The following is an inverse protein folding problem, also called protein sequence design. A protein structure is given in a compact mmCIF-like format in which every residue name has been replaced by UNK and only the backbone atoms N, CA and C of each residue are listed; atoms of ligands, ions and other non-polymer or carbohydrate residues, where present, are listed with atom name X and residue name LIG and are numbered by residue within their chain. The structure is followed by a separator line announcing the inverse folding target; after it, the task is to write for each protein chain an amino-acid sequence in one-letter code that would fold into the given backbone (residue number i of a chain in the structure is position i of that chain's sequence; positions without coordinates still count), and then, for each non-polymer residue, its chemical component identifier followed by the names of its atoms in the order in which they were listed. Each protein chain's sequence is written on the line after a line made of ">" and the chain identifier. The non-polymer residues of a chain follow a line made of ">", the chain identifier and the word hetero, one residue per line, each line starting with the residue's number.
data_IF_057707170758
#
_entry.id   IF_057707170758
#
_cell.length_a   1.000
_cell.length_b   1.000
_cell.length_c   1.000
_cell.angle_alpha   90.00
_cell.angle_beta   90.00
_cell.angle_gamma   90.00
#
_symmetry.space_group_name_H-M   'P 1'
#
loop_
_entity.id
_entity.type
_entity.pdbx_description
1 polymer ?
#
# COMPACT_ATOMS: atom_id res chain seq x y z
N UNK A 1 22.94 -2.98 -7.55
CA UNK A 1 21.73 -3.01 -7.37
C UNK A 1 20.87 -3.29 -8.20
N UNK A 2 20.21 -4.69 -7.81
CA UNK A 2 19.05 -5.52 -8.41
C UNK A 2 18.36 -4.82 -8.42
N UNK A 3 17.73 -3.55 -9.38
CA UNK A 3 16.14 -3.36 -9.15
C UNK A 3 15.59 -4.75 -9.33
N UNK A 4 14.74 -5.30 -8.73
CA UNK A 4 13.94 -6.27 -9.23
C UNK A 4 12.94 -5.48 -9.47
N UNK A 5 13.12 -5.95 -10.96
CA UNK A 5 12.08 -5.87 -12.04
C UNK A 5 10.59 -5.49 -11.57
N UNK A 6 9.77 -4.95 -12.00
CA UNK A 6 8.16 -5.40 -11.61
C UNK A 6 7.96 -7.08 -12.22
N UNK A 7 8.11 -7.68 -11.24
CA UNK A 7 8.37 -9.18 -11.47
C UNK A 7 6.50 -9.76 -11.81
N UNK A 8 5.89 -8.74 -12.03
CA UNK A 8 4.17 -9.36 -12.71
C UNK A 8 3.44 -9.89 -11.35
N UNK A 9 3.35 -8.84 -10.03
CA UNK A 9 2.57 -9.14 -8.72
C UNK A 9 1.39 -9.06 -9.74
N UNK A 10 0.99 -10.52 -9.18
CA UNK A 10 -0.27 -10.92 -10.52
C UNK A 10 -1.30 -9.75 -9.25
N UNK A 11 -1.45 -8.67 -9.57
CA UNK A 11 -2.53 -7.63 -8.97
C UNK A 11 -4.22 -8.05 -9.02
N UNK A 12 -4.72 -8.63 -8.27
CA UNK A 12 -6.16 -8.79 -8.46
C UNK A 12 -6.74 -7.47 -7.55
N UNK A 13 -6.23 -6.68 -7.27
CA UNK A 13 -6.67 -5.21 -7.19
C UNK A 13 -5.82 -4.32 -6.64
N UNK A 14 -5.73 -3.07 -7.13
CA UNK A 14 -4.90 -2.45 -6.87
C UNK A 14 -5.18 -0.69 -6.38
N UNK A 15 -5.04 0.05 -5.47
CA UNK A 15 -5.82 1.63 -5.56
C UNK A 15 -4.13 2.33 -5.09
N UNK A 16 -4.15 3.35 -5.78
CA UNK A 16 -3.05 4.25 -5.40
C UNK A 16 -4.15 5.51 -4.87
N UNK A 17 -3.79 5.25 -3.26
CA UNK A 17 -4.44 6.17 -2.53
C UNK A 17 -3.99 7.49 -2.42
N UNK A 18 -2.58 7.79 -2.78
CA UNK A 18 -1.85 9.14 -2.90
C UNK A 18 -0.45 8.81 -3.80
N UNK A 19 -0.38 10.03 -4.59
CA UNK A 19 0.52 10.52 -5.43
C UNK A 19 1.13 11.56 -5.25
N UNK A 20 2.45 11.80 -5.37
CA UNK A 20 3.32 13.08 -6.10
C UNK A 20 2.53 13.55 -7.38
N UNK A 21 2.42 14.95 -7.32
CA UNK A 21 1.66 15.33 -9.16
C UNK A 21 2.94 15.80 -9.67
N UNK A 22 2.60 15.45 -10.42
CA UNK A 22 3.61 15.40 -11.70
C UNK A 22 4.05 16.57 -12.43
N UNK A 23 3.23 17.85 -12.46
CA UNK A 23 3.22 18.76 -12.88
C UNK A 23 3.68 19.96 -11.78
N UNK A 24 4.05 19.38 -10.20
CA UNK A 24 4.21 19.76 -9.10
C UNK A 24 5.85 19.43 -9.28
N UNK A 25 5.69 18.56 -9.44
CA UNK A 25 7.43 18.55 -9.02
C UNK A 25 7.47 17.09 -10.72
N UNK A 26 8.24 17.63 -11.16
CA UNK A 26 8.42 17.17 -13.03
C UNK A 26 9.99 16.52 -13.31
N UNK A 27 11.01 16.74 -12.08
CA UNK A 27 11.97 16.15 -12.16
C UNK A 27 12.10 15.41 -10.63
N UNK A 28 11.20 15.38 -9.76
CA UNK A 28 11.19 14.96 -8.46
C UNK A 28 11.26 13.39 -8.27
N UNK A 29 11.59 12.86 -7.24
CA UNK A 29 11.42 11.62 -6.94
C UNK A 29 9.79 11.16 -6.38
N UNK A 30 9.34 10.40 -7.48
CA UNK A 30 7.89 9.78 -7.47
C UNK A 30 7.61 9.29 -5.86
N UNK A 31 6.55 10.34 -5.29
CA UNK A 31 6.21 9.36 -3.75
C UNK A 31 4.83 9.15 -4.27
N UNK A 32 4.69 7.87 -3.42
CA UNK A 32 3.29 7.29 -3.83
C UNK A 32 2.53 6.62 -2.61
N UNK A 33 1.51 6.22 -2.14
CA UNK A 33 0.87 5.56 -1.08
C UNK A 33 -0.07 4.87 -2.03
N UNK A 34 -0.19 3.23 -1.66
CA UNK A 34 -0.73 2.19 -2.63
C UNK A 34 -0.85 1.12 -1.77
N UNK A 35 -2.53 0.49 -2.07
CA UNK A 35 -2.57 -0.93 -1.42
C UNK A 35 -3.30 -1.56 -2.27
N UNK A 36 -2.73 -3.14 -2.35
CA UNK A 36 -3.03 -3.78 -3.22
C UNK A 36 -3.08 -5.30 -2.88
N UNK A 37 -4.09 -5.89 -3.48
CA UNK A 37 -4.26 -7.75 -3.16
C UNK A 37 -3.61 -8.02 -4.39
N UNK A 38 -2.46 -8.96 -3.99
CA UNK A 38 -2.07 -9.97 -5.02
C UNK A 38 -2.43 -11.21 -4.33
N UNK A 39 -2.23 -12.12 -5.85
CA UNK A 39 -2.32 -13.64 -5.23
C UNK A 39 -0.55 -14.35 -5.56
N UNK A 40 -0.80 -14.70 -4.13
CA UNK A 40 0.76 -15.64 -3.72
C UNK A 40 0.43 -17.02 -4.12
N UNK A 41 1.82 -17.84 -4.17
CA UNK A 41 1.89 -19.41 -4.19
C UNK A 41 0.85 -19.76 -3.07
N UNK A 42 0.88 -19.01 -1.65
CA UNK A 42 0.22 -19.85 -0.80
C UNK A 42 -1.81 -19.03 -0.37
N UNK A 43 -1.87 -18.28 -1.53
CA UNK A 43 -2.78 -17.67 -0.96
C UNK A 43 -2.81 -16.39 -1.47
N UNK A 44 -3.70 -14.87 -1.24
CA UNK A 44 -4.09 -13.75 -0.96
C UNK A 44 -3.17 -13.20 -0.19
N UNK A 45 -2.59 -11.78 -0.48
CA UNK A 45 -1.94 -10.91 0.26
C UNK A 45 -2.42 -9.60 0.25
N UNK A 46 -2.79 -9.29 0.98
CA UNK A 46 -2.88 -7.49 0.92
C UNK A 46 -2.07 -6.82 1.47
N UNK A 47 -1.06 -5.71 1.05
CA UNK A 47 -0.08 -5.23 1.08
C UNK A 47 -0.60 -3.51 1.32
N UNK A 48 0.53 -2.82 1.74
CA UNK A 48 0.51 -1.61 1.49
C UNK A 48 1.64 -0.87 1.74
N UNK A 49 1.76 -0.32 0.47
CA UNK A 49 2.98 0.21 0.05
C UNK A 49 3.14 1.65 0.43
N UNK A 50 4.08 1.81 1.31
CA UNK A 50 4.57 3.49 1.36
C UNK A 50 5.45 3.93 1.17
N UNK A 51 5.44 5.14 0.08
CA UNK A 51 7.01 6.09 -0.39
C UNK A 51 6.24 7.26 0.18
N UNK A 52 6.66 8.47 0.78
CA UNK A 52 6.57 9.31 1.57
C UNK A 52 7.82 9.68 1.60
N UNK A 53 7.72 11.50 1.04
CA UNK A 53 9.38 12.37 1.42
C UNK A 53 8.96 12.36 2.84
N UNK A 54 10.89 12.72 3.15
CA UNK A 54 11.23 12.65 4.50
C UNK A 54 10.84 13.17 5.34
N UNK A 55 9.71 14.35 4.37
CA UNK A 55 9.66 15.89 5.03
C UNK A 55 8.16 15.35 5.33
N UNK A 56 7.36 14.69 4.27
CA UNK A 56 6.05 14.56 4.51
C UNK A 56 5.33 13.93 5.77
N UNK A 57 4.32 14.87 6.50
CA UNK A 57 4.08 14.58 7.26
C UNK A 57 2.61 13.93 7.59
N UNK A 58 1.55 13.34 5.92
CA UNK A 58 0.65 12.27 6.42
C UNK A 58 0.80 11.09 6.83
N UNK A 59 -0.15 10.53 7.49
CA UNK A 59 -0.14 9.30 7.95
C UNK A 59 0.21 9.76 10.12
N UNK A 60 1.08 8.26 10.28
CA UNK A 60 1.24 8.40 11.84
C UNK A 60 2.74 8.75 11.87
N UNK A 61 2.92 9.27 12.54
CA UNK A 61 4.56 9.47 12.99
C UNK A 61 5.61 8.43 13.55
N UNK A 62 6.45 8.15 12.58
CA UNK A 62 7.65 7.54 13.22
C UNK A 62 7.39 5.96 12.01
N UNK A 63 6.13 6.22 11.61
CA UNK A 63 6.06 4.98 10.45
C UNK A 63 7.09 5.14 9.26
N UNK A 64 7.78 3.79 9.27
CA UNK A 64 8.90 4.35 8.11
C UNK A 64 8.30 4.23 6.78
N UNK A 65 8.90 4.45 5.26
CA UNK A 65 8.48 3.96 4.22
C UNK A 65 8.79 2.06 3.61
N UNK A 66 7.95 1.31 3.48
CA UNK A 66 7.94 0.23 3.44
C UNK A 66 7.23 -0.25 2.71
N UNK A 67 7.32 -1.87 2.50
CA UNK A 67 5.89 -2.61 2.00
C UNK A 67 5.56 -3.39 3.36
N UNK A 68 4.55 -2.96 3.55
CA UNK A 68 3.77 -4.12 4.94
C UNK A 68 2.95 -4.86 4.46
N UNK A 69 2.84 -6.04 4.63
CA UNK A 69 1.93 -7.04 4.78
C UNK A 69 0.86 -6.87 5.97
N UNK A 70 -0.28 -6.64 5.30
CA UNK A 70 -1.52 -6.01 6.59
C UNK A 70 -1.91 -7.31 6.85
N UNK A 71 -1.98 -8.28 5.44
CA UNK A 71 -3.33 -9.25 6.03
C UNK A 71 -2.53 -10.69 4.64
N UNK A 72 -3.45 -11.84 5.47
CA UNK A 72 -2.94 -12.72 4.28
C UNK A 72 -3.69 -13.95 4.73
N UNK A 73 -4.65 -14.03 3.34
CA UNK A 73 -5.90 -14.94 3.40
C UNK A 73 -5.83 -16.62 2.72
N UNK A 74 -6.50 -17.51 2.77
CA UNK A 74 -6.58 -18.56 2.24
C UNK A 74 -5.92 -18.69 0.75
N UNK A 75 -6.32 -20.03 0.04
CA UNK A 75 -6.30 -19.58 -1.45
C UNK A 75 -7.80 -19.74 -1.46
N UNK A 76 -8.69 -19.79 -0.74
CA UNK A 76 -9.71 -20.29 -0.99
C UNK A 76 -10.66 -19.21 -0.82
N UNK A 77 -10.29 -17.70 -0.16
CA UNK A 77 -11.08 -16.70 0.18
C UNK A 77 -10.46 -15.34 -0.39
N UNK A 78 -10.34 -15.83 -1.60
CA UNK A 78 -10.05 -14.51 -2.73
C UNK A 78 -10.89 -13.56 -2.52
N UNK A 79 -12.38 -13.32 -2.81
CA UNK A 79 -13.00 -12.28 -2.48
C UNK A 79 -12.95 -11.49 -1.34
N UNK A 80 -13.15 -12.61 0.01
CA UNK A 80 -12.61 -11.37 1.55
C UNK A 80 -11.05 -10.76 1.44
N UNK A 81 -10.01 -11.36 0.98
CA UNK A 81 -8.97 -10.29 0.36
C UNK A 81 -8.84 -8.88 -0.46
N UNK A 82 -9.82 -9.32 -1.34
CA UNK A 82 -9.93 -8.07 -2.22
C UNK A 82 -11.16 -7.22 -1.63
N UNK A 83 -11.90 -7.46 -1.12
CA UNK A 83 -13.08 -6.71 -0.22
C UNK A 83 -12.19 -5.91 0.59
N UNK A 84 -11.24 -6.54 1.50
CA UNK A 84 -10.82 -6.33 2.41
C UNK A 84 -9.46 -5.02 1.77
N UNK A 85 -9.33 -5.23 0.95
CA UNK A 85 -8.20 -4.29 0.67
C UNK A 85 -9.04 -3.18 0.02
N UNK A 86 -10.19 -3.23 -0.37
CA UNK A 86 -11.18 -2.25 -1.08
C UNK A 86 -11.85 -1.27 -0.56
N UNK A 87 -12.01 -1.84 1.12
CA UNK A 87 -12.61 -1.34 2.39
C UNK A 87 -11.63 -0.80 2.59
N UNK A 88 -10.40 -0.99 3.34
CA UNK A 88 -9.27 -0.05 3.22
C UNK A 88 -9.38 1.28 2.64
N UNK A 89 -9.14 1.28 1.39
CA UNK A 89 -8.50 1.81 0.62
C UNK A 89 -9.66 2.66 -0.22
N UNK A 90 -11.04 2.89 0.50
CA UNK A 90 -12.15 3.58 0.49
C UNK A 90 -12.83 3.74 1.96
N UNK A 91 -12.21 3.63 3.27
CA UNK A 91 -12.81 3.70 4.24
C UNK A 91 -12.67 5.36 4.76
N UNK A 92 -11.88 6.07 3.84
CA UNK A 92 -12.45 7.86 3.82
C UNK A 92 -12.54 8.02 2.64
N UNK A 93 -12.61 9.54 2.55
CA UNK A 93 -12.77 10.67 1.30
C UNK A 93 -11.32 11.31 1.25
N UNK A 94 -10.56 11.46 2.31
CA UNK A 94 -9.73 12.33 2.60
C UNK A 94 -8.68 11.10 2.60
N UNK A 95 -7.49 11.39 1.45
CA UNK A 95 -5.93 10.59 1.47
C UNK A 95 -5.48 10.34 2.58
N UNK A 96 -5.21 11.40 3.12
CA UNK A 96 -4.39 11.72 4.69
C UNK A 96 -4.87 10.75 5.84
N UNK A 97 -6.44 11.07 6.26
CA UNK A 97 -6.92 9.94 6.32
C UNK A 97 -7.11 8.09 6.40
N UNK A 98 -7.15 7.93 5.40
CA UNK A 98 -6.82 6.21 4.31
C UNK A 98 -5.49 6.14 4.88
N UNK A 99 -4.38 7.21 4.89
CA UNK A 99 -2.65 6.47 5.29
C UNK A 99 -2.92 7.00 6.20
N UNK A 100 -3.35 7.57 7.54
CA UNK A 100 -3.37 7.43 9.01
C UNK A 100 -3.96 5.61 9.24
N UNK A 101 -5.20 5.50 8.46
CA UNK A 101 -5.75 3.95 8.98
C UNK A 101 -4.56 2.99 8.64
N UNK A 102 -3.86 3.11 7.37
CA UNK A 102 -2.80 1.79 6.79
C UNK A 102 -1.96 1.86 7.96
N UNK A 103 -1.53 3.29 8.19
CA UNK A 103 -0.16 3.83 9.31
C UNK A 103 -0.68 2.79 10.51
N UNK A 104 -1.83 2.60 11.01
CA UNK A 104 -2.03 1.99 12.28
C UNK A 104 -2.11 0.72 11.84
N UNK A 105 -2.65 -0.12 10.75
CA UNK A 105 -2.47 -1.27 10.83
C UNK A 105 -1.28 -1.96 10.34
N UNK A 106 -0.05 -0.65 9.97
CA UNK A 106 1.43 -0.94 9.51
C UNK A 106 2.05 -1.54 11.09
N UNK A 107 1.16 -0.94 11.88
CA UNK A 107 2.51 -1.05 13.07
C UNK A 107 1.98 -2.47 13.91
N UNK A 108 0.47 -3.16 13.05
CA UNK A 108 0.51 -4.81 13.90
C UNK A 108 1.56 -5.15 12.58
N UNK A 109 1.52 -4.91 11.30
CA UNK A 109 1.76 -5.89 10.14
C UNK A 109 3.30 -6.10 10.38
N UNK A 110 3.88 -7.10 9.31
CA UNK A 110 5.34 -7.13 8.92
C UNK A 110 5.69 -6.72 7.68
N UNK A 111 6.49 -5.79 7.98
CA UNK A 111 7.39 -4.70 6.98
C UNK A 111 8.63 -5.60 6.41
N UNK A 112 8.42 -5.32 5.40
CA UNK A 112 9.42 -6.13 4.72
C UNK A 112 10.49 -5.85 3.83
#
# INVERSE_FOLDING_TARGET
>A
MNEIPESKKNHLWRKTVWHTDPEEAPLGPHHSVEIYCCEESNGYAVWYARRLAKDDRRGVAGVENGDYLLDFFSRTNRDAAIERAVLIANGDAVADKVIEQLDTLAAAARKV
#
